data_IF_592900906688
#
_entry.id   IF_592900906688
#
_cell.length_a   1.000
_cell.length_b   1.000
_cell.length_c   1.000
_cell.angle_alpha   90.00
_cell.angle_beta   90.00
_cell.angle_gamma   90.00
#
_symmetry.space_group_name_H-M   'P 1'
#
loop_
_entity.id
_entity.type
_entity.pdbx_description
1 polymer ?
#
# COMPACT_ATOMS: atom_id res chain seq x y z
N UNK A 1 -15.02 -17.16 22.00
CA UNK A 1 -16.12 -17.63 22.08
C UNK A 1 -16.93 -17.84 20.66
N UNK A 2 -16.76 -18.97 20.41
CA UNK A 2 -17.84 -19.44 19.23
C UNK A 2 -17.89 -19.46 18.11
N UNK A 3 -17.30 -20.71 17.26
CA UNK A 3 -17.57 -20.97 15.76
C UNK A 3 -18.79 -21.15 15.67
N UNK A 4 -19.50 -21.01 14.75
CA UNK A 4 -20.76 -21.48 13.94
C UNK A 4 -20.62 -20.60 12.60
N UNK A 5 -20.81 -20.55 11.67
CA UNK A 5 -21.68 -21.41 11.10
C UNK A 5 -20.55 -21.66 9.54
N UNK A 6 -19.64 -23.20 8.70
CA UNK A 6 -19.89 -23.71 7.81
C UNK A 6 -20.74 -24.46 7.01
N UNK A 7 -22.00 -23.99 6.34
CA UNK A 7 -22.75 -24.49 5.26
C UNK A 7 -22.94 -24.05 3.99
N UNK A 8 -22.14 -24.27 2.85
CA UNK A 8 -23.10 -24.03 1.64
C UNK A 8 -21.62 -24.56 0.48
N UNK A 9 -21.51 -25.15 -0.13
CA UNK A 9 -21.59 -25.19 -1.40
C UNK A 9 -20.67 -26.73 -1.89
N UNK A 10 -21.52 -27.43 -1.53
CA UNK A 10 -21.07 -28.68 -2.04
C UNK A 10 -22.15 -29.16 -3.68
N UNK A 11 -21.70 -28.77 -4.90
CA UNK A 11 -21.99 -29.13 -6.21
C UNK A 11 -20.85 -29.29 -7.27
N UNK A 12 -20.74 -30.47 -7.18
CA UNK A 12 -19.31 -31.22 -8.08
C UNK A 12 -20.59 -31.40 -9.43
N UNK A 13 -20.72 -30.54 -10.77
CA UNK A 13 -21.04 -31.20 -11.68
C UNK A 13 -20.12 -31.76 -12.56
N UNK A 14 -19.66 -32.59 -13.50
CA UNK A 14 -18.84 -32.93 -14.02
C UNK A 14 -19.30 -32.55 -15.82
N UNK A 15 -17.96 -31.71 -16.44
CA UNK A 15 -18.47 -31.80 -18.09
C UNK A 15 -17.61 -32.49 -19.15
N UNK A 16 -18.77 -32.99 -20.02
CA UNK A 16 -18.36 -33.58 -20.75
C UNK A 16 -18.70 -32.80 -22.12
N UNK A 17 -17.19 -32.93 -23.30
CA UNK A 17 -17.16 -32.43 -24.05
C UNK A 17 -17.81 -33.12 -25.46
N UNK A 18 -18.62 -32.76 -26.43
CA UNK A 18 -18.79 -32.61 -27.45
C UNK A 18 -18.23 -32.34 -28.67
N UNK A 19 -18.11 -32.91 -30.05
CA UNK A 19 -17.13 -32.82 -30.84
C UNK A 19 -18.00 -31.98 -31.78
N UNK A 20 -17.10 -30.98 -32.62
CA UNK A 20 -16.97 -30.69 -33.99
C UNK A 20 -18.16 -30.11 -35.18
N UNK A 21 -17.22 -28.96 -35.29
CA UNK A 21 -17.44 -28.86 -37.16
C UNK A 21 -16.67 -26.33 -37.63
N UNK A 22 -15.42 -27.70 -38.73
CA UNK A 22 -15.08 -26.89 -39.10
C UNK A 22 -15.77 -26.24 -40.45
N UNK A 23 -15.39 -25.00 -40.82
CA UNK A 23 -15.96 -24.49 -42.04
C UNK A 23 -14.88 -23.35 -42.56
N UNK A 24 -13.83 -24.05 -43.59
CA UNK A 24 -12.88 -23.33 -44.04
C UNK A 24 -13.56 -21.96 -45.09
N UNK A 25 -12.87 -21.05 -45.02
CA UNK A 25 -12.54 -19.75 -46.24
C UNK A 25 -11.79 -19.23 -46.20
N UNK A 26 -10.67 -19.33 -46.80
CA UNK A 26 -9.97 -18.66 -47.66
C UNK A 26 -9.06 -16.87 -46.97
N UNK A 27 -7.82 -16.93 -46.57
CA UNK A 27 -6.58 -16.81 -46.44
C UNK A 27 -6.32 -15.42 -47.31
N UNK A 28 -6.24 -14.43 -47.61
CA UNK A 28 -5.53 -13.22 -48.02
C UNK A 28 -3.83 -12.66 -47.06
N UNK A 29 -2.70 -12.90 -47.43
CA UNK A 29 -1.29 -12.77 -47.05
C UNK A 29 -1.05 -11.56 -46.97
N UNK A 30 -0.57 -11.21 -46.55
CA UNK A 30 0.47 -10.26 -45.63
C UNK A 30 0.95 -9.60 -44.51
N UNK A 31 2.59 -10.35 -44.14
CA UNK A 31 3.80 -10.05 -44.01
C UNK A 31 3.39 -9.65 -41.96
N UNK A 32 3.92 -11.36 -41.61
CA UNK A 32 4.60 -11.46 -40.14
C UNK A 32 5.84 -10.41 -39.77
N UNK A 33 5.59 -10.05 -38.48
CA UNK A 33 6.42 -10.29 -37.78
C UNK A 33 6.22 -11.05 -36.70
N UNK A 34 6.66 -11.81 -36.51
CA UNK A 34 6.16 -12.84 -34.65
C UNK A 34 7.18 -12.65 -34.13
N UNK A 35 6.96 -12.00 -33.08
CA UNK A 35 7.73 -12.51 -31.65
C UNK A 35 6.31 -12.77 -30.91
N UNK A 36 6.15 -14.06 -30.94
CA UNK A 36 5.35 -14.72 -30.03
C UNK A 36 5.49 -14.97 -28.61
N UNK A 37 5.48 -14.52 -27.33
CA UNK A 37 5.94 -14.94 -26.15
C UNK A 37 4.45 -14.34 -25.20
N UNK A 38 3.69 -14.53 -24.28
CA UNK A 38 3.17 -14.13 -23.62
C UNK A 38 1.84 -13.25 -24.23
N UNK A 39 0.76 -13.51 -24.90
CA UNK A 39 -0.38 -13.41 -24.68
C UNK A 39 -1.20 -13.71 -23.51
N UNK A 40 -0.91 -13.46 -22.17
CA UNK A 40 -1.73 -13.15 -21.04
C UNK A 40 -3.43 -12.17 -21.42
N UNK A 41 -4.46 -13.89 -21.75
CA UNK A 41 -5.53 -13.16 -21.60
C UNK A 41 -6.36 -12.25 -20.50
N UNK A 42 -6.99 -11.59 -20.82
CA UNK A 42 -7.71 -10.69 -19.66
C UNK A 42 -7.48 -9.23 -19.32
N UNK A 43 -5.63 -8.69 -19.55
CA UNK A 43 -5.77 -7.32 -19.56
C UNK A 43 -6.54 -6.22 -20.63
N UNK A 44 -7.21 -5.56 -19.35
CA UNK A 44 -7.92 -4.33 -20.26
C UNK A 44 -7.37 -3.40 -20.33
N UNK A 45 -6.59 -3.39 -21.94
CA UNK A 45 -5.35 -2.20 -22.19
C UNK A 45 -6.28 -0.94 -22.16
N UNK A 46 -6.80 -0.81 -20.59
CA UNK A 46 -7.55 0.70 -20.51
C UNK A 46 -6.33 1.39 -20.21
N UNK A 47 -5.42 2.73 -21.11
CA UNK A 47 -4.53 3.85 -20.37
C UNK A 47 -5.39 4.03 -19.02
N UNK A 48 -4.63 3.71 -17.88
CA UNK A 48 -4.78 5.06 -16.91
C UNK A 48 -4.96 6.11 -16.60
N UNK A 49 -6.08 6.80 -16.36
CA UNK A 49 -6.33 8.26 -16.48
C UNK A 49 -6.30 8.58 -15.05
N UNK A 50 -5.76 9.68 -14.74
CA UNK A 50 -6.04 10.42 -13.35
C UNK A 50 -7.62 10.97 -13.04
N UNK A 51 -7.54 11.44 -14.32
CA UNK A 51 -9.19 12.10 -14.54
C UNK A 51 -9.96 11.39 -14.34
N UNK A 52 -9.84 9.67 -14.37
CA UNK A 52 -11.08 8.68 -14.78
C UNK A 52 -11.10 8.69 -13.03
N UNK A 53 -12.68 8.94 -12.17
CA UNK A 53 -13.11 9.04 -11.00
C UNK A 53 -14.55 7.75 -11.31
N UNK A 54 -14.30 6.63 -10.81
CA UNK A 54 -15.08 5.46 -10.82
C UNK A 54 -16.03 6.08 -9.91
N UNK A 55 -17.40 5.61 -9.89
CA UNK A 55 -18.59 5.54 -9.02
C UNK A 55 -17.78 4.51 -7.68
N UNK A 56 -18.01 5.37 -6.13
CA UNK A 56 -17.63 4.70 -5.21
C UNK A 56 -18.53 3.78 -4.44
N UNK A 57 -19.68 4.16 -4.66
CA UNK A 57 -20.94 3.77 -3.57
C UNK A 57 -20.90 1.88 -3.77
N UNK A 58 -20.50 1.15 -5.34
CA UNK A 58 -20.78 -0.19 -5.06
C UNK A 58 -19.25 -0.73 -5.78
N UNK A 59 -18.11 0.10 -5.45
CA UNK A 59 -16.94 0.05 -5.73
C UNK A 59 -16.42 -1.29 -4.45
N UNK A 60 -15.86 -2.60 -5.43
CA UNK A 60 -15.15 -3.08 -4.08
C UNK A 60 -13.80 -2.39 -3.65
N UNK A 61 -13.52 -2.07 -4.08
CA UNK A 61 -11.61 -1.45 -3.83
C UNK A 61 -10.84 -1.97 -4.29
N UNK A 62 -9.54 -1.70 -3.81
CA UNK A 62 -8.48 -2.11 -4.43
C UNK A 62 -9.08 -4.06 -4.80
N UNK A 63 -8.32 -4.88 -5.57
CA UNK A 63 -8.15 -5.70 -5.85
C UNK A 63 -7.30 -6.90 -4.55
N UNK A 64 -7.77 -7.84 -4.15
CA UNK A 64 -6.49 -8.59 -3.68
C UNK A 64 -5.08 -8.83 -4.15
N UNK A 65 -5.10 -8.90 -5.40
CA UNK A 65 -3.80 -8.76 -5.69
C UNK A 65 -3.08 -7.45 -5.63
N UNK A 66 -3.77 -6.88 -6.07
CA UNK A 66 -2.91 -4.91 -5.58
C UNK A 66 -2.59 -4.61 -4.26
N UNK A 67 -3.22 -5.47 -3.19
CA UNK A 67 -3.06 -5.26 -2.07
C UNK A 67 -2.17 -6.23 -1.69
N UNK A 68 -1.48 -7.68 -1.93
CA UNK A 68 -0.72 -8.57 -1.99
C UNK A 68 0.53 -7.35 -2.39
N UNK A 69 0.56 -6.62 -3.36
CA UNK A 69 1.71 -6.15 -3.70
C UNK A 69 1.95 -5.02 -3.30
N UNK A 70 1.05 -4.23 -2.35
CA UNK A 70 1.91 -3.20 -1.84
C UNK A 70 2.11 -3.72 -0.70
N UNK A 71 1.74 -4.54 -0.09
CA UNK A 71 2.06 -5.58 1.28
C UNK A 71 3.26 -6.83 1.22
N UNK A 72 4.10 -6.34 -0.29
CA UNK A 72 5.12 -7.23 -0.70
C UNK A 72 6.56 -6.39 -0.65
N UNK A 73 7.43 -6.54 0.62
CA UNK A 73 8.59 -5.57 0.52
C UNK A 73 9.61 -6.33 -0.39
N UNK A 74 10.25 -5.13 -1.17
CA UNK A 74 11.35 -5.74 -2.41
C UNK A 74 12.01 -6.94 -1.87
N UNK A 75 13.00 -6.58 -0.58
CA UNK A 75 13.26 -7.87 0.18
C UNK A 75 12.97 -9.44 -0.03
N UNK A 76 11.36 -9.26 -0.26
CA UNK A 76 10.56 -10.44 -0.25
C UNK A 76 10.97 -11.20 -1.59
N UNK A 77 11.84 -10.89 -2.48
CA UNK A 77 12.32 -10.94 -3.93
C UNK A 77 11.35 -12.05 -4.20
N UNK A 78 9.67 -11.48 -4.42
CA UNK A 78 8.79 -12.11 -4.84
C UNK A 78 8.85 -11.58 -6.50
N UNK A 79 7.71 -12.10 -6.81
CA UNK A 79 7.34 -11.29 -8.37
C UNK A 79 6.76 -10.43 -8.46
N UNK A 80 6.32 -9.82 -6.99
CA UNK A 80 5.51 -8.23 -6.82
C UNK A 80 5.72 -7.72 -6.13
N UNK A 81 6.18 -6.55 -5.76
CA UNK A 81 6.42 -5.48 -5.05
C UNK A 81 6.04 -4.26 -4.65
N UNK A 82 6.11 -3.32 -3.74
CA UNK A 82 5.39 -2.13 -3.13
C UNK A 82 6.08 -0.85 -3.71
N UNK A 83 7.10 -1.28 -4.57
CA UNK A 83 8.20 0.29 -5.17
C UNK A 83 7.65 0.99 -5.94
N UNK A 84 6.57 0.47 -7.02
CA UNK A 84 6.20 1.23 -7.89
C UNK A 84 4.43 1.64 -7.51
N UNK A 85 4.08 1.19 -6.31
CA UNK A 85 2.52 1.65 -5.74
C UNK A 85 3.09 2.63 -4.93
N UNK A 86 4.38 2.46 -3.88
CA UNK A 86 5.28 3.67 -3.08
C UNK A 86 4.91 4.80 -4.03
N UNK A 87 5.99 4.70 -5.13
CA UNK A 87 6.05 5.95 -6.00
C UNK A 87 5.00 6.69 -6.48
N UNK A 88 4.16 6.22 -6.88
CA UNK A 88 2.95 7.05 -6.89
C UNK A 88 1.66 7.41 -5.69
N UNK A 89 1.67 6.53 -4.76
CA UNK A 89 1.28 6.75 -3.34
C UNK A 89 1.94 8.20 -2.74
N UNK A 90 3.25 8.22 -2.64
CA UNK A 90 3.94 8.85 -2.37
C UNK A 90 4.18 10.40 -3.00
N UNK A 91 3.63 10.33 -4.26
CA UNK A 91 3.50 11.35 -4.86
C UNK A 91 1.85 12.34 -4.73
N UNK A 92 1.04 11.23 -4.98
CA UNK A 92 -0.62 11.50 -4.54
C UNK A 92 -0.38 12.09 -3.23
N UNK A 93 0.34 11.47 -1.95
CA UNK A 93 0.08 12.04 -0.59
C UNK A 93 0.60 13.33 -0.26
N UNK A 94 1.87 13.55 -1.41
CA UNK A 94 2.66 15.20 -1.09
C UNK A 94 1.28 15.74 -1.87
N UNK A 95 0.75 15.65 -2.87
CA UNK A 95 0.16 16.44 -3.64
C UNK A 95 -1.46 16.51 -2.66
N UNK A 96 -2.09 15.39 -2.05
CA UNK A 96 -3.37 15.92 -1.68
C UNK A 96 -3.66 16.68 -0.33
N UNK A 97 -1.98 16.62 0.49
CA UNK A 97 -1.72 17.00 1.92
C UNK A 97 -1.53 18.55 1.18
N UNK A 98 -0.05 19.00 0.17
CA UNK A 98 -0.51 20.21 -0.23
C UNK A 98 -1.82 20.94 -0.59
N UNK A 99 -2.80 20.37 -1.36
CA UNK A 99 -3.97 20.93 -1.82
C UNK A 99 -4.76 21.11 -0.79
N UNK A 100 -5.07 20.46 0.24
CA UNK A 100 -5.74 20.04 1.37
C UNK A 100 -5.17 21.74 2.47
N UNK A 101 -4.00 21.41 2.27
CA UNK A 101 -3.52 22.98 3.55
C UNK A 101 -3.58 24.36 2.59
N UNK A 102 -3.36 24.36 1.58
CA UNK A 102 -3.26 25.72 0.77
C UNK A 102 -5.03 26.08 0.50
N UNK A 103 -6.09 25.11 0.34
CA UNK A 103 -7.55 25.38 0.61
C UNK A 103 -7.97 25.73 1.78
N UNK A 104 -7.28 25.34 2.89
CA UNK A 104 -7.75 25.26 3.89
C UNK A 104 -7.28 26.42 4.72
N UNK A 105 -6.09 27.03 4.83
CA UNK A 105 -5.16 27.88 5.44
C UNK A 105 -4.84 28.91 4.55
N UNK A 106 -5.85 30.01 4.22
CA UNK A 106 -5.66 30.68 3.20
C UNK A 106 -4.54 31.94 3.46
N UNK A 107 -4.44 32.13 4.44
CA UNK A 107 -3.73 33.76 4.90
C UNK A 107 -2.70 33.05 5.77
N UNK A 108 -1.69 31.83 5.19
CA UNK A 108 -0.47 31.29 6.06
C UNK A 108 0.09 30.90 4.64
N UNK A 109 1.43 31.83 5.11
CA UNK A 109 2.86 31.99 3.92
C UNK A 109 3.37 30.48 3.96
N UNK A 110 3.85 30.53 2.54
CA UNK A 110 4.26 28.91 2.15
C UNK A 110 5.35 28.53 3.22
N UNK A 111 6.30 29.24 4.21
CA UNK A 111 7.30 28.91 4.80
C UNK A 111 6.29 27.77 5.76
N UNK A 112 5.33 27.99 6.70
CA UNK A 112 4.53 27.58 7.31
C UNK A 112 3.52 26.67 6.90
N UNK A 113 3.34 26.68 5.57
CA UNK A 113 2.24 25.21 4.75
C UNK A 113 3.31 24.73 4.44
N UNK A 114 4.54 24.31 4.37
CA UNK A 114 5.31 23.40 4.26
C UNK A 114 6.18 22.63 5.33
N UNK A 115 6.49 23.60 6.42
CA UNK A 115 6.49 22.86 7.90
C UNK A 115 5.20 22.19 8.07
N UNK A 116 3.92 22.67 8.25
CA UNK A 116 2.91 21.63 8.30
C UNK A 116 2.76 20.50 7.30
N UNK A 117 3.15 20.67 6.04
CA UNK A 117 3.34 19.34 5.04
C UNK A 117 3.80 18.17 5.50
N UNK A 118 5.48 18.86 5.94
CA UNK A 118 6.31 17.72 6.22
C UNK A 118 6.14 17.32 7.26
N UNK A 119 5.40 17.75 8.13
CA UNK A 119 4.85 17.05 9.58
C UNK A 119 3.86 16.19 9.45
N UNK A 120 3.49 16.34 8.20
CA UNK A 120 2.25 15.37 8.17
C UNK A 120 2.75 14.06 6.71
N UNK A 121 3.80 14.40 5.89
CA UNK A 121 4.38 13.17 4.94
C UNK A 121 5.62 13.13 5.34
N UNK A 122 6.27 12.91 7.28
CA UNK A 122 6.89 12.40 7.32
C UNK A 122 7.16 11.02 7.12
N UNK A 123 7.71 10.19 7.40
CA UNK A 123 7.77 8.92 7.31
C UNK A 123 7.62 8.22 9.27
N UNK A 124 8.15 8.75 9.80
CA UNK A 124 7.64 8.69 11.47
C UNK A 124 5.96 9.10 11.45
N UNK A 125 5.34 10.04 11.31
CA UNK A 125 4.31 9.73 11.22
C UNK A 125 3.40 8.58 10.38
N UNK A 126 3.55 8.39 9.34
CA UNK A 126 3.17 7.39 7.91
C UNK A 126 3.11 6.15 9.14
N UNK A 127 4.85 5.84 9.29
CA UNK A 127 4.96 4.90 10.64
C UNK A 127 3.96 4.60 11.52
N UNK A 128 3.81 5.49 12.41
CA UNK A 128 3.01 5.87 13.67
C UNK A 128 1.32 5.42 13.05
N UNK A 129 0.90 5.96 12.23
CA UNK A 129 -0.38 5.38 11.60
C UNK A 129 -0.72 3.66 10.92
N UNK A 130 0.49 3.34 10.16
CA UNK A 130 0.32 2.14 9.63
C UNK A 130 0.44 1.19 11.25
N UNK A 131 1.71 1.45 11.87
CA UNK A 131 1.66 0.79 13.12
C UNK A 131 0.11 1.06 13.96
N UNK A 132 -0.81 1.75 13.89
CA UNK A 132 -1.96 1.21 14.33
C UNK A 132 -2.86 1.12 13.77
N UNK A 133 -2.87 0.46 12.74
CA UNK A 133 -3.32 -0.03 11.52
C UNK A 133 -3.10 -1.63 11.43
N UNK A 134 -1.87 -2.10 12.17
CA UNK A 134 -1.26 -3.47 12.42
C UNK A 134 -0.99 -4.08 11.15
N UNK A 135 -0.35 -2.95 10.07
CA UNK A 135 0.59 -2.85 8.72
C UNK A 135 1.63 -3.78 8.79
N UNK A 136 2.62 -4.34 9.97
CA UNK A 136 3.57 -4.45 9.93
C UNK A 136 3.33 -6.02 9.75
N UNK A 137 2.21 -6.47 10.89
CA UNK A 137 1.71 -8.23 10.46
C UNK A 137 1.49 -8.50 9.50
N UNK A 138 1.01 -7.75 8.28
CA UNK A 138 0.50 -8.50 7.60
C UNK A 138 1.55 -8.21 6.25
N UNK A 139 2.58 -7.71 6.16
CA UNK A 139 3.45 -7.22 5.41
C UNK A 139 4.10 -8.54 5.26
N UNK A 140 4.58 -8.87 4.05
CA UNK A 140 5.91 -9.79 3.38
C UNK A 140 7.05 -9.29 3.44
N UNK A 141 8.21 -9.88 4.26
CA UNK A 141 8.86 -8.80 4.38
C UNK A 141 10.23 -9.82 3.90
N UNK A 142 10.15 -11.25 3.95
CA UNK A 142 11.36 -12.72 3.96
C UNK A 142 10.91 -13.16 2.64
N UNK A 143 11.78 -13.70 1.85
CA UNK A 143 11.61 -14.52 0.60
C UNK A 143 10.99 -16.16 0.63
N UNK A 144 9.76 -16.28 0.42
CA UNK A 144 9.58 -17.34 1.08
C UNK A 144 10.16 -18.82 0.29
N UNK A 145 10.62 -19.59 1.79
CA UNK A 145 11.45 -20.75 1.55
C UNK A 145 11.16 -21.51 2.15
N UNK A 146 10.19 -22.63 1.11
CA UNK A 146 8.99 -24.04 2.03
C UNK A 146 10.35 -24.78 3.21
N UNK A 147 11.23 -24.97 2.78
CA UNK A 147 12.31 -25.75 3.67
C UNK A 147 12.52 -25.28 4.63
N UNK A 148 12.45 -23.96 4.66
CA UNK A 148 13.02 -23.17 5.83
C UNK A 148 11.99 -21.89 6.95
N UNK A 149 11.10 -21.83 6.36
CA UNK A 149 9.95 -20.88 6.58
C UNK A 149 8.45 -20.74 5.93
N UNK A 150 8.26 -21.83 5.81
CA UNK A 150 7.25 -22.37 5.97
C UNK A 150 6.19 -23.18 6.81
N UNK A 151 5.25 -22.65 7.58
CA UNK A 151 4.39 -23.09 8.83
C UNK A 151 3.30 -23.72 8.34
N UNK A 152 3.25 -24.95 8.75
CA UNK A 152 1.76 -25.29 8.64
C UNK A 152 0.28 -24.10 9.40
N UNK A 153 -0.39 -24.24 8.39
CA UNK A 153 -1.98 -24.15 9.42
C UNK A 153 -2.02 -24.18 10.65
N UNK A 154 -2.44 -23.42 11.97
CA UNK A 154 -2.41 -23.29 13.53
C UNK A 154 -0.49 -24.14 13.77
N UNK A 155 0.11 -23.63 13.44
CA UNK A 155 1.25 -23.76 13.89
C UNK A 155 1.58 -22.92 15.14
N UNK A 156 2.28 -23.48 16.38
CA UNK A 156 2.00 -22.67 16.98
C UNK A 156 3.08 -23.14 18.37
N UNK A 157 4.08 -22.23 18.86
CA UNK A 157 5.19 -22.71 19.56
C UNK A 157 4.65 -22.93 21.11
N UNK A 158 4.56 -23.66 21.82
CA UNK A 158 4.26 -23.72 23.22
C UNK A 158 5.20 -22.89 24.23
N UNK A 159 4.58 -21.43 24.96
CA UNK A 159 5.28 -20.60 25.56
C UNK A 159 6.41 -20.85 26.64
N UNK A 160 5.73 -22.24 26.70
CA UNK A 160 6.71 -22.94 28.17
C UNK A 160 8.30 -22.97 27.02
N UNK A 161 8.14 -23.65 26.40
CA UNK A 161 9.15 -24.22 25.17
C UNK A 161 9.56 -23.05 24.97
N UNK A 162 9.06 -22.04 24.31
CA UNK A 162 9.75 -20.96 23.96
C UNK A 162 10.22 -20.42 24.97
N UNK A 163 10.22 -20.08 26.40
CA UNK A 163 10.85 -19.59 27.35
C UNK A 163 12.21 -20.37 27.82
N UNK A 164 11.99 -21.68 27.53
CA UNK A 164 13.28 -22.68 27.54
C UNK A 164 14.22 -22.64 26.27
N UNK A 165 13.97 -22.25 25.39
CA UNK A 165 14.58 -22.17 24.49
C UNK A 165 16.11 -21.28 24.35
N UNK A 166 14.81 -20.06 24.84
CA UNK A 166 15.52 -18.62 25.46
C UNK A 166 16.43 -18.63 26.70
N UNK A 167 15.85 -19.24 27.09
CA UNK A 167 16.56 -19.47 28.85
C UNK A 167 17.77 -20.26 29.06
N UNK A 168 17.80 -21.14 27.23
CA UNK A 168 19.22 -22.12 26.77
C UNK A 168 20.25 -21.64 25.82
N UNK A 169 19.48 -20.09 25.26
CA UNK A 169 20.16 -19.29 24.52
C UNK A 169 20.96 -19.68 23.21
N UNK A 170 19.66 -20.58 22.63
CA UNK A 170 19.02 -21.50 21.61
C UNK A 170 19.05 -20.51 20.36
N UNK A 171 19.26 -19.95 19.23
CA UNK A 171 19.20 -18.98 18.35
C UNK A 171 18.17 -19.68 17.29
N UNK A 172 17.55 -18.35 17.43
CA UNK A 172 16.03 -18.80 16.81
C UNK A 172 15.78 -19.29 15.64
N UNK A 173 17.03 -19.32 14.41
CA UNK A 173 17.35 -20.06 13.05
C UNK A 173 17.01 -21.37 13.50
N UNK A 174 17.33 -21.95 14.79
CA UNK A 174 17.41 -23.48 14.71
C UNK A 174 15.76 -23.82 15.20
N UNK A 175 15.13 -22.91 15.60
CA UNK A 175 13.85 -24.04 16.30
C UNK A 175 12.84 -24.87 15.47
N UNK A 176 13.10 -24.28 13.80
CA UNK A 176 12.52 -24.94 13.17
C UNK A 176 12.88 -26.28 13.15
N UNK A 177 14.39 -26.86 13.01
CA UNK A 177 14.66 -28.06 13.42
C UNK A 177 14.07 -29.07 14.32
N UNK A 178 13.80 -28.23 15.69
CA UNK A 178 12.92 -28.91 16.70
C UNK A 178 12.24 -29.48 16.42
N UNK A 179 12.34 -30.76 16.34
CA UNK A 179 10.80 -31.47 16.11
C UNK A 179 10.29 -32.16 17.88
N UNK A 180 9.22 -31.02 17.84
CA UNK A 180 8.23 -31.64 18.93
C UNK A 180 7.41 -33.28 18.61
N UNK A 181 7.50 -33.50 19.68
CA UNK A 181 7.18 -35.37 19.73
C UNK A 181 5.32 -35.54 19.32
N UNK A 182 4.71 -34.34 19.44
CA UNK A 182 3.23 -33.78 19.47
C UNK A 182 2.50 -32.71 19.98
N UNK A 183 1.23 -32.85 19.34
CA UNK A 183 0.40 -31.56 19.06
C UNK A 183 0.13 -31.30 21.13
N UNK A 184 0.35 -31.97 21.82
CA UNK A 184 0.14 -31.52 22.94
C UNK A 184 0.58 -31.07 24.23
N UNK A 185 0.22 -29.83 24.82
CA UNK A 185 1.40 -29.39 25.70
C UNK A 185 2.34 -30.06 26.28
N UNK A 186 3.56 -29.87 26.11
CA UNK A 186 4.67 -31.07 25.97
C UNK A 186 5.00 -30.19 27.72
N UNK A 187 5.40 -31.55 28.51
CA UNK A 187 5.26 -31.62 30.02
C UNK A 187 6.75 -31.07 30.20
N UNK A 188 7.44 -30.89 31.05
CA UNK A 188 8.34 -29.77 31.67
C UNK A 188 9.62 -30.92 31.29
N UNK A 189 9.14 -31.97 31.75
CA UNK A 189 10.72 -32.82 31.12
C UNK A 189 10.98 -33.38 30.07
N UNK A 190 9.64 -33.72 28.79
CA UNK A 190 10.54 -33.51 27.61
C UNK A 190 10.67 -32.45 27.27
N UNK A 191 10.21 -30.97 27.67
CA UNK A 191 11.06 -29.88 27.28
C UNK A 191 12.37 -30.00 27.50
N UNK A 192 12.60 -30.21 28.46
CA UNK A 192 14.41 -30.73 29.31
C UNK A 192 14.84 -31.54 27.81
N UNK A 193 14.39 -32.97 27.70
CA UNK A 193 14.91 -33.96 26.92
C UNK A 193 15.54 -33.17 25.53
N UNK A 194 14.30 -32.58 24.85
CA UNK A 194 14.88 -32.04 23.64
C UNK A 194 15.32 -30.96 23.61
N UNK A 195 15.51 -29.94 24.92
CA UNK A 195 16.49 -28.93 24.83
C UNK A 195 18.14 -29.34 25.00
N UNK A 196 18.09 -30.51 25.59
CA UNK A 196 19.63 -31.36 25.64
C UNK A 196 19.78 -32.31 24.79
N UNK A 197 19.00 -33.00 23.83
CA UNK A 197 18.96 -33.61 22.67
C UNK A 197 19.45 -32.67 21.37
N UNK A 198 18.96 -31.39 21.56
CA UNK A 198 19.84 -30.02 20.51
C UNK A 198 20.99 -29.87 21.08
N UNK A 199 21.84 -29.38 21.87
CA UNK A 199 22.61 -29.31 22.58
C UNK A 199 23.46 -29.65 22.52
N UNK A 200 23.71 -30.99 22.88
CA UNK A 200 24.21 -32.53 22.11
C UNK A 200 24.61 -32.58 20.50
N UNK A 201 23.42 -31.83 19.94
CA UNK A 201 24.12 -32.25 18.41
C UNK A 201 24.64 -31.20 17.79
N UNK A 202 25.04 -29.94 18.14
CA UNK A 202 25.57 -29.06 17.98
C UNK A 202 26.72 -28.55 18.24
N UNK A 203 28.19 -28.47 18.05
CA UNK A 203 29.18 -28.01 18.96
C UNK A 203 29.07 -26.26 19.35
N UNK A 204 29.80 -26.09 20.52
CA UNK A 204 29.85 -24.82 20.86
C UNK A 204 30.50 -23.55 20.30
N UNK A 205 30.94 -23.56 19.06
CA UNK A 205 31.53 -23.06 17.82
C UNK A 205 30.62 -22.91 16.80
N UNK A 206 29.65 -23.88 16.39
CA UNK A 206 28.45 -23.32 15.77
C UNK A 206 27.46 -22.06 16.31
N UNK A 207 27.29 -22.86 17.91
CA UNK A 207 26.31 -21.15 18.45
C UNK A 207 26.52 -19.84 19.16
N UNK A 208 28.28 -20.08 18.74
CA UNK A 208 29.29 -18.75 19.39
C UNK A 208 29.29 -18.39 17.77
N UNK A 209 29.63 -18.14 17.01
CA UNK A 209 29.46 -17.89 15.37
C UNK A 209 28.25 -17.33 14.62
N UNK A 210 26.98 -17.48 15.63
CA UNK A 210 26.10 -17.08 15.29
C UNK A 210 25.66 -15.99 15.49
N UNK A 211 25.51 -14.93 14.59
CA UNK A 211 25.40 -13.54 15.06
C UNK A 211 23.97 -13.01 15.58
N UNK A 212 24.11 -12.28 16.73
CA UNK A 212 23.25 -11.82 17.46
C UNK A 212 22.04 -12.62 17.69
N UNK A 213 22.01 -12.94 19.36
CA UNK A 213 20.63 -13.54 19.74
C UNK A 213 19.51 -12.53 19.55
N UNK A 214 18.44 -12.71 19.15
CA UNK A 214 17.00 -11.68 18.97
C UNK A 214 16.49 -12.04 20.06
N UNK A 215 15.55 -12.06 21.06
CA UNK A 215 15.09 -12.41 22.35
C UNK A 215 13.36 -12.63 21.62
N UNK A 216 12.95 -12.79 19.87
CA UNK A 216 11.46 -13.02 19.48
C UNK A 216 12.18 -14.31 19.07
N UNK A 217 10.75 -15.07 18.96
CA UNK A 217 10.56 -16.38 18.29
C UNK A 217 10.22 -15.76 16.42
N UNK A 218 11.37 -15.80 15.48
CA UNK A 218 11.49 -15.52 14.21
C UNK A 218 11.11 -16.88 13.55
N UNK A 219 10.68 -17.96 13.85
CA UNK A 219 9.71 -18.58 13.33
C UNK A 219 8.68 -18.10 13.26
N UNK A 220 7.43 -17.67 14.05
CA UNK A 220 6.31 -17.36 14.65
C UNK A 220 6.05 -15.30 14.33
N UNK A 221 7.54 -14.75 14.54
CA UNK A 221 7.15 -13.22 14.22
C UNK A 221 8.76 -12.96 13.06
N UNK A 222 7.96 -12.07 12.68
CA UNK A 222 8.96 -11.26 11.89
C UNK A 222 9.46 -10.03 11.80
N UNK A 223 10.54 -9.01 11.81
CA UNK A 223 10.99 -8.15 11.72
C UNK A 223 10.76 -6.91 10.80
N UNK A 224 10.17 -5.91 11.04
CA UNK A 224 10.00 -4.89 9.79
C UNK A 224 10.27 -3.59 10.40
N UNK A 225 11.32 -3.01 9.34
CA UNK A 225 12.04 -2.06 9.50
C UNK A 225 10.52 -0.79 9.73
N UNK A 226 10.80 0.09 10.46
CA UNK A 226 9.75 1.68 10.73
C UNK A 226 10.10 1.78 9.19
N UNK A 227 10.97 2.79 8.87
CA UNK A 227 10.69 3.14 7.37
C UNK A 227 9.94 1.82 6.00
N UNK A 228 9.72 0.69 6.42
CA UNK A 228 9.08 -0.10 5.72
C UNK A 228 7.19 -0.49 5.54
N UNK A 229 7.16 0.22 7.10
CA UNK A 229 5.57 0.48 7.04
C UNK A 229 5.24 1.54 6.32
N UNK A 230 6.10 2.73 7.11
CA UNK A 230 5.97 3.96 6.22
C UNK A 230 5.94 3.72 4.59
N UNK A 231 6.38 2.95 3.93
CA UNK A 231 6.54 2.56 2.45
C UNK A 231 5.23 2.08 1.90
N UNK A 232 4.79 1.04 2.49
CA UNK A 232 3.56 0.58 2.63
C UNK A 232 2.41 1.30 2.99
N UNK A 233 2.52 2.41 3.77
CA UNK A 233 1.53 2.96 3.74
C UNK A 233 1.49 3.98 2.40
N UNK A 234 2.33 4.50 1.61
CA UNK A 234 2.31 5.14 0.73
C UNK A 234 1.79 4.24 -0.40
N UNK A 235 1.97 2.49 -0.83
CA UNK A 235 2.28 1.97 -1.34
C UNK A 235 0.91 1.63 -1.65
N UNK A 236 -0.02 1.51 -0.62
CA UNK A 236 -1.14 1.23 0.06
C UNK A 236 -2.23 2.62 -0.33
N UNK A 237 -1.81 3.74 -0.62
CA UNK A 237 -2.20 5.15 -0.98
C UNK A 237 -2.27 5.02 -2.34
N UNK A 238 -1.17 4.63 -2.83
CA UNK A 238 -1.19 4.04 -4.60
C UNK A 238 -2.21 3.01 -5.20
N UNK A 239 -2.33 2.01 -4.08
CA UNK A 239 -3.30 1.11 -4.68
C UNK A 239 -4.94 1.43 -4.74
N UNK A 240 -5.07 2.79 -3.95
CA UNK A 240 -6.32 3.15 -3.65
C UNK A 240 -6.43 3.97 -4.84
N UNK A 241 -5.42 4.74 -5.20
CA UNK A 241 -5.57 5.69 -6.16
C UNK A 241 -5.49 5.24 -7.65
N UNK A 242 -5.18 3.60 -7.89
CA UNK A 242 -4.89 3.15 -9.15
C UNK A 242 -5.99 2.74 -9.34
N UNK A 243 -6.89 2.13 -8.17
CA UNK A 243 -8.62 1.35 -8.08
C UNK A 243 -9.50 1.85 -8.26
N UNK A 244 -9.02 3.32 -7.23
CA UNK A 244 -10.66 3.48 -6.79
C UNK A 244 -10.20 5.47 -7.10
N UNK A 245 -9.60 5.70 -7.69
CA UNK A 245 -9.44 7.12 -8.34
C UNK A 245 -9.11 8.31 -7.05
N UNK A 246 -8.91 9.09 -7.40
CA UNK A 246 -8.06 9.90 -6.21
C UNK A 246 -8.83 10.26 -5.20
N UNK A 247 -10.39 9.84 -5.72
CA UNK A 247 -11.03 10.72 -4.08
C UNK A 247 -10.87 9.12 -3.39
N UNK A 248 -11.70 8.06 -3.87
CA UNK A 248 -11.28 6.57 -3.61
C UNK A 248 -9.83 6.56 -2.25
N UNK A 249 -8.66 7.35 -3.10
CA UNK A 249 -7.19 7.76 -2.47
C UNK A 249 -7.55 8.69 -1.05
N UNK A 250 -8.23 9.88 -1.38
CA UNK A 250 -8.92 10.81 -0.13
C UNK A 250 -9.34 10.16 0.83
N UNK A 251 -10.11 9.26 1.20
CA UNK A 251 -10.82 8.35 1.79
C UNK A 251 -10.32 7.65 2.71
N UNK A 252 -9.31 6.48 1.94
CA UNK A 252 -8.65 5.85 2.09
C UNK A 252 -7.74 6.68 3.61
N UNK A 253 -7.05 7.94 3.00
CA UNK A 253 -5.87 8.41 3.67
C UNK A 253 -6.52 9.16 4.91
N UNK A 254 -7.79 9.49 4.69
CA UNK A 254 -9.31 10.48 5.88
C UNK A 254 -9.17 9.00 6.93
N UNK A 255 -9.70 7.78 6.34
CA UNK A 255 -9.61 6.51 7.12
C UNK A 255 -8.15 6.28 8.14
N UNK A 256 -6.89 6.49 7.69
CA UNK A 256 -5.68 5.83 8.03
C UNK A 256 -5.55 7.27 8.83
N UNK A 257 -6.70 8.74 8.89
CA UNK A 257 -6.00 9.90 9.58
C UNK A 257 -5.21 10.75 9.85
N UNK A 258 -5.18 10.67 8.48
CA UNK A 258 -4.68 11.88 7.58
C UNK A 258 -5.12 13.54 7.30
N UNK A 259 -5.16 14.35 7.67
CA UNK A 259 -6.03 15.30 7.14
C UNK A 259 -5.86 15.74 5.83
N UNK A 260 -6.61 14.95 5.39
CA UNK A 260 -6.81 15.67 3.39
C UNK A 260 -8.53 15.96 3.09
N UNK A 261 -9.61 16.02 3.88
CA UNK A 261 -10.69 16.12 3.51
C UNK A 261 -11.21 17.11 4.94
N UNK A 262 -12.45 17.51 4.50
CA UNK A 262 -13.01 18.50 5.54
C UNK A 262 -14.38 17.68 6.23
N UNK A 263 -14.41 17.95 7.39
CA UNK A 263 -15.39 17.22 8.00
C UNK A 263 -16.94 17.66 8.32
N UNK A 264 -17.82 17.13 7.35
CA UNK A 264 -19.05 17.70 7.54
C UNK A 264 -19.41 16.98 9.18
N UNK A 265 -20.61 17.94 9.74
CA UNK A 265 -21.14 18.04 10.94
C UNK A 265 -21.87 16.56 11.76
N UNK A 266 -22.01 15.81 9.80
CA UNK A 266 -22.42 14.78 10.38
C UNK A 266 -21.56 13.28 10.20
N UNK A 267 -20.12 13.64 10.64
CA UNK A 267 -19.18 12.72 10.31
C UNK A 267 -18.48 12.56 8.94
N UNK A 268 -19.45 12.69 7.79
CA UNK A 268 -19.19 12.64 6.31
C UNK A 268 -18.24 13.19 5.79
N UNK A 269 -17.37 12.56 5.02
CA UNK A 269 -15.93 13.30 4.29
C UNK A 269 -16.43 14.09 3.07
N UNK A 270 -15.99 15.99 3.15
CA UNK A 270 -16.88 16.34 2.19
C UNK A 270 -15.61 16.83 0.71
N UNK A 271 -16.07 17.65 0.22
CA UNK A 271 -15.24 17.73 -0.86
C UNK A 271 -14.39 19.07 -0.63
N UNK A 272 -13.03 19.18 -0.96
CA UNK A 272 -12.04 20.38 -1.00
C UNK A 272 -12.74 21.26 -1.88
N UNK A 273 -13.28 22.79 -0.76
CA UNK A 273 -13.43 23.18 -1.82
C UNK A 273 -12.45 24.04 -2.53
N UNK A 274 -12.76 25.11 -4.04
CA UNK A 274 -11.77 25.57 -4.59
C UNK A 274 -11.18 27.03 -3.80
N UNK A 275 -10.12 27.42 -3.50
CA UNK A 275 -9.86 28.49 -3.24
C UNK A 275 -10.56 29.76 -3.79
N UNK A 276 -10.91 30.52 -2.95
CA UNK A 276 -11.22 32.19 -3.22
C UNK A 276 -10.94 32.62 -4.44
N UNK A 277 -11.39 32.95 -5.27
CA UNK A 277 -10.48 34.41 -6.23
C UNK A 277 -9.59 35.28 -5.88
N UNK A 278 -8.20 35.33 -6.22
CA UNK A 278 -7.48 36.39 -5.39
C UNK A 278 -7.62 38.25 -6.11
N UNK A 279 -8.92 38.36 -6.71
CA UNK A 279 -9.18 39.47 -7.20
C UNK A 279 -10.13 40.10 -5.49
N UNK A 280 -9.47 40.86 -4.91
CA UNK A 280 -10.01 42.22 -3.85
C UNK A 280 -11.08 42.62 -4.24
N UNK A 281 -12.25 42.16 -3.71
CA UNK A 281 -13.47 42.86 -3.96
C UNK A 281 -13.83 43.94 -2.99
N UNK A 282 -12.66 44.54 -2.02
CA UNK A 282 -12.88 45.65 -1.50
C UNK A 282 -12.76 47.12 -1.93
N UNK A 283 -12.33 46.66 -3.15
CA UNK A 283 -12.01 47.67 -3.74
C UNK A 283 -13.08 48.83 -5.18
N UNK A 284 -13.01 49.90 -4.94
CA UNK A 284 -13.70 50.80 -6.46
C UNK A 284 -13.86 49.70 -7.91
N UNK A 285 -14.40 49.64 -8.49
CA UNK A 285 -14.05 48.74 -9.87
C UNK A 285 -12.66 47.71 -9.57
N UNK A 286 -12.94 46.37 -9.19
CA UNK A 286 -11.76 45.63 -9.22
C UNK A 286 -11.66 45.06 -10.73
N UNK A 287 -12.40 45.03 -11.54
CA UNK A 287 -12.59 44.26 -12.73
C UNK A 287 -12.07 45.06 -13.52
N UNK A 288 -11.89 46.61 -13.35
CA UNK A 288 -11.31 47.63 -14.28
C UNK A 288 -9.90 47.53 -13.79
N UNK A 289 -9.47 47.79 -12.58
CA UNK A 289 -8.04 47.46 -12.66
C UNK A 289 -7.01 46.25 -12.52
N UNK A 290 -8.30 44.95 -12.69
CA UNK A 290 -7.64 44.08 -13.13
C UNK A 290 -7.41 44.16 -14.59
N UNK A 291 -8.13 44.58 -15.47
CA UNK A 291 -7.87 44.60 -17.17
C UNK A 291 -6.69 45.18 -17.13
N UNK A 292 -5.93 47.03 -16.55
CA UNK A 292 -5.00 47.63 -16.17
C UNK A 292 -3.86 46.82 -16.33
N UNK A 293 -4.15 45.74 -15.38
CA UNK A 293 -2.81 44.96 -14.58
C UNK A 293 -2.45 43.96 -15.74
N UNK A 294 -3.65 43.52 -16.10
CA UNK A 294 -3.74 42.20 -17.53
C UNK A 294 -2.94 43.05 -18.89
N UNK A 295 -3.03 44.25 -19.19
CA UNK A 295 -1.85 44.31 -20.44
C UNK A 295 -0.93 44.51 -20.75
N UNK A 296 -1.32 43.32 -22.18
CA UNK A 296 -0.29 42.62 -22.78
C UNK A 296 -0.32 41.18 -22.30
N UNK A 297 -0.92 40.36 -21.24
CA UNK A 297 -1.61 38.99 -21.10
C UNK A 297 -2.47 38.82 -21.99
N UNK A 298 -2.78 38.94 -23.03
CA UNK A 298 -3.38 38.40 -24.20
C UNK A 298 -2.58 37.39 -24.88
N UNK A 299 -1.28 38.10 -25.34
CA UNK A 299 -0.41 37.44 -26.61
C UNK A 299 0.15 36.21 -25.88
N UNK A 300 0.12 36.58 -24.39
CA UNK A 300 0.52 35.39 -23.33
C UNK A 300 -0.46 33.89 -23.56
N UNK A 301 -1.76 34.38 -23.51
CA UNK A 301 -2.90 33.37 -23.61
C UNK A 301 -2.47 32.62 -24.83
N UNK A 302 -2.74 33.56 -26.01
CA UNK A 302 -2.57 33.25 -27.17
C UNK A 302 -1.40 32.55 -27.42
N UNK A 303 -0.56 32.23 -26.93
CA UNK A 303 0.91 31.69 -27.35
C UNK A 303 0.41 29.82 -26.34
N UNK A 304 -0.04 29.93 -25.14
CA UNK A 304 -0.47 29.12 -24.88
C UNK A 304 -1.26 28.73 -25.18
N UNK A 305 -2.33 28.94 -25.87
CA UNK A 305 -3.76 28.46 -26.52
C UNK A 305 -4.89 27.94 -25.49
N UNK A 306 -4.50 29.16 -24.14
CA UNK A 306 -5.33 28.52 -23.19
C UNK A 306 -6.11 30.02 -22.74
N UNK A 307 -7.25 29.89 -22.79
CA UNK A 307 -8.21 31.24 -22.07
C UNK A 307 -8.09 31.10 -20.51
N UNK A 308 -7.79 31.58 -19.46
CA UNK A 308 -8.19 31.77 -17.91
C UNK A 308 -9.59 31.94 -18.02
N UNK A 309 -10.14 31.60 -17.38
CA UNK A 309 -11.82 31.98 -16.90
C UNK A 309 -12.15 33.01 -15.49
N UNK A 310 -10.83 32.79 -14.89
CA UNK A 310 -10.65 33.65 -13.74
C UNK A 310 -9.15 34.41 -14.35
N UNK A 311 -8.65 35.39 -14.24
CA UNK A 311 -7.37 36.30 -14.88
C UNK A 311 -6.74 36.54 -13.66
N UNK A 312 -7.21 36.81 -12.45
CA UNK A 312 -6.62 37.36 -11.28
C UNK A 312 -5.69 36.17 -10.67
N UNK A 313 -5.79 34.94 -11.10
CA UNK A 313 -4.86 33.51 -10.75
C UNK A 313 -3.83 33.90 -11.67
N UNK A 314 -3.82 34.16 -13.18
CA UNK A 314 -2.70 34.47 -13.81
C UNK A 314 -1.91 35.59 -13.44
N UNK A 315 -2.42 36.58 -12.72
CA UNK A 315 -2.21 37.84 -12.42
C UNK A 315 -1.19 37.30 -11.08
N UNK A 316 -1.24 36.82 -10.01
CA UNK A 316 -0.86 36.13 -9.35
C UNK A 316 0.15 35.47 -9.09
N UNK A 317 -0.34 34.75 -10.16
CA UNK A 317 1.25 33.57 -10.68
C UNK A 317 2.47 34.66 -11.28
N UNK A 318 2.11 35.71 -12.03
CA UNK A 318 2.89 36.12 -12.82
C UNK A 318 3.82 37.47 -11.81
N UNK A 319 3.22 37.41 -10.68
CA UNK A 319 4.41 38.86 -9.64
C UNK A 319 4.59 37.55 -8.40
#
# INVERSE_FOLDING_TARGET
YGLSDISVLSNNTPFIPEDSKYIKSEININYKINDSVNEVHGVQTGTFSFDFQPDLNDHPGPSPSVLLQALTMSNANDGINLERLETIGDSFLKYAITAYLYCTHDNVHEGKLSHLRSKQVSNLNLYRLGKLKMFGERMISTKFEPHDNWLPPCYFVPHKLEKALINASIPTTLWNMITLPTFKDPTDKEIEEVIQQFKVGFSNEDIENTPLFVPYNLVTQHSIPDKSIADCVEALIGAYLISCGARGALLFMSWLGIRVLPTLDDSKLGYLKPPSSPLLRNVDDPEGELTKLMDGFESFEQHLGYHFQDRSYLLQAMT
#
